data_IF_364125027475
#
_entry.id   IF_364125027475
#
_cell.length_a   1.000
_cell.length_b   1.000
_cell.length_c   1.000
_cell.angle_alpha   90.00
_cell.angle_beta   90.00
_cell.angle_gamma   90.00
#
_symmetry.space_group_name_H-M   'P 1'
#
loop_
_entity.id
_entity.type
_entity.pdbx_description
1 polymer ?
#
# COMPACT_ATOMS: atom_id res chain seq x y z
N UNK A 1 12.30 -18.93 -17.51
CA UNK A 1 12.98 -17.59 -16.65
C UNK A 1 12.12 -17.38 -15.40
N UNK A 2 12.21 -17.97 -14.20
CA UNK A 2 11.88 -17.56 -12.99
C UNK A 2 12.18 -15.76 -12.42
N UNK A 3 10.84 -15.63 -12.77
CA UNK A 3 10.62 -13.89 -12.27
C UNK A 3 11.07 -14.15 -10.57
N UNK A 4 11.87 -12.97 -10.22
CA UNK A 4 12.05 -12.66 -8.86
C UNK A 4 11.07 -11.45 -8.83
N UNK A 5 9.97 -11.15 -8.14
CA UNK A 5 9.26 -10.21 -8.27
C UNK A 5 9.96 -9.36 -6.80
N UNK A 6 11.22 -9.04 -6.20
CA UNK A 6 11.87 -8.74 -5.21
C UNK A 6 12.99 -7.76 -5.75
N UNK A 7 13.23 -7.07 -6.91
CA UNK A 7 14.52 -6.33 -6.81
C UNK A 7 13.74 -5.00 -7.08
N UNK A 8 13.50 -4.24 -5.98
CA UNK A 8 13.38 -2.65 -5.91
C UNK A 8 14.57 -1.17 -5.98
N UNK A 9 15.84 -2.04 -5.89
CA UNK A 9 17.01 -1.17 -5.86
C UNK A 9 17.65 -0.68 -7.84
N UNK A 10 16.60 -0.25 -8.37
CA UNK A 10 16.87 0.00 -9.33
C UNK A 10 16.18 1.22 -9.81
N UNK A 11 15.62 2.33 -9.27
CA UNK A 11 14.90 3.16 -10.10
C UNK A 11 16.44 3.86 -10.63
N UNK A 12 16.18 4.19 -11.65
CA UNK A 12 17.17 4.69 -12.79
C UNK A 12 16.52 6.07 -12.58
N UNK A 13 17.61 7.74 -11.99
CA UNK A 13 17.18 8.55 -12.28
C UNK A 13 17.61 8.63 -13.89
N UNK A 14 15.77 9.21 -14.45
CA UNK A 14 15.97 9.82 -15.98
C UNK A 14 16.38 11.44 -16.27
N UNK A 15 17.60 11.51 -15.68
CA UNK A 15 18.35 12.47 -16.21
C UNK A 15 17.58 13.10 -17.41
N UNK A 16 16.97 14.45 -17.26
CA UNK A 16 16.58 15.53 -18.25
C UNK A 16 17.86 16.15 -18.57
N UNK A 17 18.46 15.88 -20.19
CA UNK A 17 19.45 16.79 -20.91
C UNK A 17 18.97 17.80 -21.01
N UNK A 18 19.16 18.85 -20.95
CA UNK A 18 18.87 20.26 -20.84
C UNK A 18 19.52 20.85 -22.43
N UNK A 19 19.00 21.20 -23.41
CA UNK A 19 19.77 21.71 -24.74
C UNK A 19 20.07 22.91 -24.45
N UNK A 20 21.49 23.09 -24.62
CA UNK A 20 22.22 24.88 -24.55
C UNK A 20 21.80 25.91 -25.62
N UNK A 21 21.87 26.35 -25.70
CA UNK A 21 21.39 27.59 -26.68
C UNK A 21 21.65 28.98 -25.96
N UNK A 22 22.73 29.58 -25.85
CA UNK A 22 23.37 30.81 -25.27
C UNK A 22 22.53 32.30 -25.88
N UNK A 23 22.38 33.23 -24.96
CA UNK A 23 22.98 34.35 -25.13
C UNK A 23 22.20 35.47 -23.99
N UNK A 24 23.97 36.23 -24.11
CA UNK A 24 23.76 37.34 -22.93
C UNK A 24 23.10 38.23 -22.49
N UNK A 25 22.70 38.98 -21.20
CA UNK A 25 23.64 40.06 -20.78
C UNK A 25 23.06 40.28 -19.27
N UNK A 26 24.06 40.87 -18.57
CA UNK A 26 23.85 40.41 -16.96
C UNK A 26 23.31 41.58 -15.96
N UNK A 27 22.97 41.53 -14.81
CA UNK A 27 23.15 42.26 -13.74
C UNK A 27 23.49 41.85 -12.23
N UNK A 28 24.26 42.29 -11.70
CA UNK A 28 24.26 42.00 -10.37
C UNK A 28 23.24 41.93 -9.60
N UNK A 29 23.39 40.68 -8.42
CA UNK A 29 22.01 41.27 -7.83
C UNK A 29 22.72 40.82 -6.75
N UNK A 30 22.65 41.20 -5.13
CA UNK A 30 23.68 40.53 -4.16
C UNK A 30 22.83 39.55 -3.50
N UNK A 31 23.81 38.59 -2.36
CA UNK A 31 23.29 37.55 -1.99
C UNK A 31 21.92 37.34 -1.08
N UNK A 32 21.38 36.22 -1.48
CA UNK A 32 20.47 35.77 -0.48
C UNK A 32 20.57 33.85 -1.13
N UNK A 33 20.94 33.39 0.00
CA UNK A 33 21.00 31.94 -0.39
C UNK A 33 19.94 31.48 -0.08
N UNK A 34 19.65 30.88 -1.09
CA UNK A 34 18.48 30.25 -1.46
C UNK A 34 18.90 28.41 -0.45
N UNK A 35 18.29 28.63 0.38
CA UNK A 35 18.06 27.76 1.34
C UNK A 35 16.88 26.43 0.60
N UNK A 36 17.20 25.45 0.00
CA UNK A 36 16.52 24.64 -0.29
C UNK A 36 15.42 23.67 0.69
N UNK A 37 14.88 24.36 1.05
CA UNK A 37 13.93 23.89 1.83
C UNK A 37 13.83 22.34 1.24
N UNK A 38 14.10 21.03 1.63
CA UNK A 38 14.09 19.98 1.78
C UNK A 38 12.72 19.60 2.38
N UNK A 39 11.62 19.43 1.17
CA UNK A 39 9.84 19.89 1.46
C UNK A 39 9.88 18.00 2.20
N UNK A 40 10.33 17.75 3.34
CA UNK A 40 9.77 16.84 4.19
C UNK A 40 8.23 16.54 4.44
N UNK A 41 7.52 15.48 2.81
CA UNK A 41 6.37 15.27 2.79
C UNK A 41 5.71 15.24 4.26
N UNK A 42 4.89 15.77 4.73
CA UNK A 42 4.61 15.78 6.05
C UNK A 42 3.77 14.37 5.79
N UNK A 43 3.89 13.50 6.29
CA UNK A 43 2.48 12.28 6.26
C UNK A 43 1.15 12.85 6.97
N UNK A 44 0.12 12.41 5.96
CA UNK A 44 -1.29 12.96 6.28
C UNK A 44 -1.47 12.65 7.67
N UNK A 45 -2.45 13.63 8.49
CA UNK A 45 -2.35 13.10 10.04
C UNK A 45 -3.12 12.12 10.02
N UNK A 46 -4.06 11.87 9.14
CA UNK A 46 -4.84 10.39 9.28
C UNK A 46 -4.21 9.45 8.83
N UNK A 47 -2.92 9.03 8.38
CA UNK A 47 -2.11 8.35 8.30
C UNK A 47 -0.98 7.85 9.32
N UNK A 48 -1.17 9.25 10.03
CA UNK A 48 0.13 9.06 11.09
C UNK A 48 -0.90 8.63 12.08
N UNK A 49 -2.19 8.57 12.24
CA UNK A 49 -3.15 8.48 13.51
C UNK A 49 -3.64 6.74 13.35
N UNK A 50 -3.65 6.55 11.73
CA UNK A 50 -4.04 5.24 11.60
C UNK A 50 -2.86 4.06 11.93
N UNK A 51 -1.34 4.52 11.58
CA UNK A 51 -0.46 3.62 12.07
C UNK A 51 0.35 3.90 12.96
N UNK A 52 -0.31 4.77 13.85
CA UNK A 52 0.87 5.35 14.97
C UNK A 52 1.89 4.24 15.72
N UNK A 53 1.47 2.83 15.81
CA UNK A 53 1.96 1.95 16.27
C UNK A 53 1.39 0.78 16.27
N UNK A 54 1.91 -0.65 16.04
CA UNK A 54 1.02 -2.01 16.05
C UNK A 54 -0.01 -1.91 16.48
N UNK A 55 -0.41 -1.05 17.40
CA UNK A 55 -2.14 -1.83 17.84
C UNK A 55 -2.66 0.14 17.53
N UNK A 56 -2.31 0.50 16.56
CA UNK A 56 -3.30 1.52 16.18
C UNK A 56 -4.54 1.37 15.05
N UNK A 57 -5.37 1.57 15.44
CA UNK A 57 -6.41 1.46 14.66
C UNK A 57 -6.48 1.05 13.26
N UNK A 58 -5.89 1.51 11.89
CA UNK A 58 -5.29 0.82 11.00
C UNK A 58 -4.71 -0.33 11.09
N UNK A 59 -3.51 -0.25 11.89
CA UNK A 59 -2.75 -1.51 12.12
C UNK A 59 -3.39 -2.82 12.52
N UNK A 60 -4.30 -2.21 13.34
CA UNK A 60 -4.88 -3.60 13.99
C UNK A 60 -6.03 -3.73 12.99
N UNK A 61 -6.80 -3.16 11.87
CA UNK A 61 -7.68 -3.41 10.55
C UNK A 61 -6.50 -4.41 10.15
N UNK A 62 -5.76 -4.24 9.13
CA UNK A 62 -4.52 -5.03 8.52
C UNK A 62 -4.07 -5.97 9.48
N UNK A 63 -4.34 -6.03 10.63
CA UNK A 63 -3.77 -7.36 11.53
C UNK A 63 -4.80 -8.58 11.58
N UNK A 64 -5.98 -7.83 11.49
CA UNK A 64 -7.32 -8.83 11.27
C UNK A 64 -7.77 -8.71 10.01
N UNK A 65 -7.04 -8.10 9.16
CA UNK A 65 -7.42 -8.68 7.48
C UNK A 65 -6.50 -9.52 7.09
N UNK A 66 -5.27 -9.91 7.86
CA UNK A 66 -4.14 -10.78 7.32
C UNK A 66 -4.74 -12.31 8.16
N UNK A 67 -5.64 -12.06 9.22
CA UNK A 67 -6.28 -13.34 10.16
C UNK A 67 -5.59 -13.37 11.61
N UNK A 68 -4.45 -11.89 11.51
CA UNK A 68 -3.56 -12.54 12.87
C UNK A 68 -3.99 -11.80 13.97
N UNK A 69 -4.71 -11.34 13.98
CA UNK A 69 -5.64 -10.41 14.89
C UNK A 69 -7.18 -10.69 14.96
N UNK A 70 -8.02 -10.68 16.11
CA UNK A 70 -9.22 -10.36 16.69
C UNK A 70 -9.76 -8.52 15.97
N UNK A 71 -10.99 -8.63 15.49
CA UNK A 71 -11.60 -6.59 15.41
C UNK A 71 -10.34 -6.00 16.18
N UNK A 72 -10.88 -6.56 17.40
CA UNK A 72 -10.07 -5.67 19.01
C UNK A 72 -8.93 -5.48 19.15
N UNK A 73 -7.92 -5.92 18.33
CA UNK A 73 -6.49 -6.04 17.69
C UNK A 73 -5.94 -7.14 18.73
N UNK A 74 -6.81 -8.13 19.66
CA UNK A 74 -6.25 -9.42 20.47
C UNK A 74 -5.33 -10.25 19.17
N UNK A 75 -4.11 -11.21 19.72
CA UNK A 75 -3.54 -12.23 18.59
C UNK A 75 -4.31 -13.34 18.67
N UNK A 76 -4.20 -13.58 17.11
CA UNK A 76 -4.56 -15.35 17.06
C UNK A 76 -3.17 -16.30 16.92
N UNK A 77 -3.01 -17.31 17.21
CA UNK A 77 -2.13 -17.90 16.72
C UNK A 77 -1.48 -18.22 15.78
N UNK A 78 -2.19 -17.13 14.89
CA UNK A 78 -0.98 -17.47 13.39
C UNK A 78 -0.16 -16.09 13.52
N UNK A 79 -0.18 -15.70 14.54
CA UNK A 79 0.94 -14.45 14.57
C UNK A 79 2.01 -15.05 15.15
N UNK A 80 2.13 -15.79 16.00
CA UNK A 80 3.20 -16.36 16.72
C UNK A 80 4.61 -17.05 15.43
N UNK A 81 3.56 -17.51 14.47
CA UNK A 81 4.31 -17.48 13.36
C UNK A 81 3.80 -19.16 12.32
N UNK A 82 4.36 -19.10 11.26
CA UNK A 82 4.12 -20.40 10.11
C UNK A 82 4.67 -20.14 8.74
N UNK A 83 4.78 -21.55 8.24
CA UNK A 83 5.21 -21.14 6.89
C UNK A 83 4.60 -21.40 6.14
N UNK A 84 4.35 -20.05 5.21
CA UNK A 84 3.46 -19.34 3.94
C UNK A 84 3.04 -20.97 3.41
N UNK A 85 2.07 -21.05 3.16
CA UNK A 85 1.79 -22.72 1.92
C UNK A 85 2.26 -22.41 0.80
N UNK A 86 2.06 -21.09 0.38
CA UNK A 86 2.31 -20.89 -1.30
C UNK A 86 3.86 -20.42 -1.77
N UNK A 87 4.99 -20.40 -0.54
CA UNK A 87 6.25 -19.86 -0.93
C UNK A 87 6.99 -20.18 0.10
N UNK A 88 6.51 -20.87 1.09
CA UNK A 88 7.28 -21.84 2.21
C UNK A 88 8.17 -21.03 3.30
N UNK A 89 7.62 -19.57 3.12
CA UNK A 89 8.40 -18.79 3.87
C UNK A 89 7.93 -18.70 5.17
N UNK A 90 8.87 -18.18 6.45
CA UNK A 90 8.24 -18.31 7.71
C UNK A 90 7.40 -16.38 8.04
N UNK A 91 6.40 -16.82 8.51
CA UNK A 91 5.36 -15.60 8.96
C UNK A 91 5.78 -15.18 10.43
N UNK A 92 5.70 -14.07 10.36
CA UNK A 92 5.93 -13.38 11.97
C UNK A 92 5.04 -12.80 12.42
N UNK A 93 4.85 -12.53 13.45
CA UNK A 93 3.64 -10.93 13.96
C UNK A 93 2.27 -10.56 13.40
N UNK A 94 2.12 -9.51 13.90
CA UNK A 94 0.54 -8.70 13.45
C UNK A 94 0.25 -9.17 11.67
N UNK A 95 1.63 -8.60 11.30
CA UNK A 95 1.44 -8.53 9.55
C UNK A 95 1.46 -9.08 8.63
N UNK A 96 2.04 -10.27 9.41
CA UNK A 96 2.86 -11.88 8.47
C UNK A 96 4.33 -11.56 7.60
N UNK A 97 5.26 -11.02 8.57
CA UNK A 97 6.74 -10.05 8.05
C UNK A 97 7.38 -11.57 7.77
N UNK A 98 7.77 -11.55 6.57
CA UNK A 98 8.83 -12.56 5.69
C UNK A 98 9.80 -11.75 5.28
N UNK A 99 10.55 -10.73 6.13
CA UNK A 99 11.47 -10.16 5.32
C UNK A 99 12.93 -10.56 6.45
N UNK A 100 12.67 -11.15 7.16
CA UNK A 100 14.33 -11.70 8.51
C UNK A 100 13.59 -10.93 9.21
N UNK A 101 13.16 -11.51 10.62
CA UNK A 101 13.31 -10.78 11.92
C UNK A 101 13.16 -11.67 12.93
N UNK A 102 13.95 -11.61 13.72
CA UNK A 102 14.76 -12.48 15.21
C UNK A 102 13.50 -12.50 15.89
N UNK A 103 12.18 -11.54 16.01
CA UNK A 103 11.38 -11.33 16.74
C UNK A 103 9.99 -11.08 16.46
N UNK A 104 9.04 -11.58 17.01
CA UNK A 104 7.33 -10.97 16.24
C UNK A 104 7.54 -9.04 16.71
N UNK A 105 8.04 -8.82 17.63
CA UNK A 105 7.99 -7.50 17.80
C UNK A 105 8.83 -7.07 16.60
N UNK A 106 10.23 -7.20 16.79
CA UNK A 106 11.25 -6.63 15.36
C UNK A 106 10.08 -6.71 14.01
N UNK A 107 9.76 -7.85 13.64
CA UNK A 107 8.30 -8.20 12.52
C UNK A 107 7.94 -6.95 12.89
N UNK A 108 7.15 -6.63 13.68
CA UNK A 108 5.90 -5.79 13.27
C UNK A 108 6.41 -3.81 13.15
N UNK A 109 7.76 -4.10 14.33
CA UNK A 109 8.35 -2.53 13.60
C UNK A 109 8.76 -2.28 12.35
N UNK A 110 9.24 -3.71 11.67
CA UNK A 110 10.05 -3.42 10.28
C UNK A 110 8.61 -3.57 9.26
N UNK A 111 6.90 -3.88 9.90
CA UNK A 111 6.74 -3.83 8.97
C UNK A 111 5.74 -2.78 8.70
N UNK A 112 5.42 -2.35 10.20
CA UNK A 112 4.97 -0.73 10.24
C UNK A 112 5.54 -0.02 9.45
N UNK A 113 6.85 0.44 9.71
CA UNK A 113 7.41 1.12 8.61
C UNK A 113 7.47 1.08 7.20
N UNK A 114 7.22 -0.16 6.51
CA UNK A 114 7.11 -0.36 5.45
C UNK A 114 5.12 0.31 5.21
N UNK A 115 4.27 -0.18 6.18
CA UNK A 115 3.08 0.14 5.75
C UNK A 115 3.17 1.74 5.86
N UNK A 116 3.75 2.31 6.48
CA UNK A 116 3.61 4.17 6.34
C UNK A 116 4.43 4.62 4.95
N UNK A 117 5.41 3.87 5.01
CA UNK A 117 6.37 4.26 3.63
C UNK A 117 5.27 4.17 2.04
N UNK A 118 4.19 2.71 2.21
CA UNK A 118 3.48 2.80 1.06
C UNK A 118 2.58 3.67 1.04
N UNK A 119 1.46 3.58 2.52
CA UNK A 119 0.83 4.66 3.22
C UNK A 119 1.12 5.92 2.17
N UNK A 120 2.12 6.51 2.39
CA UNK A 120 2.65 7.59 1.35
C UNK A 120 2.60 8.17 0.13
N UNK A 121 2.84 6.50 -0.11
CA UNK A 121 3.01 6.16 -1.40
C UNK A 121 1.26 6.77 -2.21
N UNK A 122 0.89 5.77 -1.50
CA UNK A 122 -0.58 5.86 -1.82
C UNK A 122 -1.60 7.12 -2.18
N UNK A 123 -1.02 8.15 -0.92
CA UNK A 123 -1.87 9.21 -0.61
C UNK A 123 -0.92 10.40 -1.17
N UNK A 124 0.36 9.74 -1.71
CA UNK A 124 1.00 10.91 -3.04
C UNK A 124 -0.15 10.70 -4.33
N UNK A 125 -0.32 9.41 -4.51
CA UNK A 125 -1.20 9.29 -6.14
C UNK A 125 -2.53 9.24 -5.77
N UNK A 126 -3.22 9.16 -4.74
CA UNK A 126 -4.45 9.83 -4.33
C UNK A 126 -4.66 11.14 -4.80
N UNK A 127 -3.52 12.22 -4.13
CA UNK A 127 -3.78 13.72 -4.61
C UNK A 127 -3.01 13.71 -6.04
N UNK A 128 -2.30 13.13 -6.57
CA UNK A 128 -2.11 13.63 -8.24
C UNK A 128 -3.27 13.16 -8.78
N UNK A 129 -3.17 12.60 -8.89
CA UNK A 129 -4.91 11.68 -8.88
C UNK A 129 -6.21 12.33 -8.94
N UNK A 130 -6.35 13.31 -7.98
CA UNK A 130 -7.86 13.57 -7.35
C UNK A 130 -8.50 13.23 -7.08
N UNK A 131 -7.88 11.76 -6.09
CA UNK A 131 -8.88 10.95 -5.52
C UNK A 131 -9.09 11.10 -4.40
N UNK A 132 -10.25 11.73 -4.04
CA UNK A 132 -10.57 11.95 -2.44
C UNK A 132 -10.57 10.50 -1.55
N UNK A 133 -10.06 10.17 -0.32
CA UNK A 133 -9.95 8.74 0.11
C UNK A 133 -10.51 9.60 1.50
N UNK A 134 -11.78 8.14 1.57
CA UNK A 134 -11.89 8.43 3.09
C UNK A 134 -11.33 7.20 4.13
N UNK A 135 -11.31 7.47 5.74
CA UNK A 135 -10.35 6.39 6.74
C UNK A 135 -10.46 4.76 5.77
N UNK A 136 -11.41 4.24 5.77
CA UNK A 136 -11.71 3.08 4.96
C UNK A 136 -11.06 3.04 3.69
N UNK A 137 -10.98 3.67 2.64
CA UNK A 137 -10.53 3.79 1.66
C UNK A 137 -8.80 3.35 1.86
N UNK A 138 -8.19 4.47 2.81
CA UNK A 138 -7.11 4.22 3.02
C UNK A 138 -6.62 3.00 3.27
N UNK A 139 -7.09 2.81 4.97
CA UNK A 139 -6.64 1.14 5.05
C UNK A 139 -6.51 0.30 4.57
N UNK A 140 -7.67 0.04 3.22
CA UNK A 140 -7.82 -0.97 2.33
C UNK A 140 -7.04 -0.70 1.18
N UNK A 141 -6.08 0.32 1.19
CA UNK A 141 -5.04 0.39 -0.17
C UNK A 141 -3.79 0.12 0.40
N UNK A 142 -3.95 0.63 2.13
CA UNK A 142 -2.68 -0.30 2.63
C UNK A 142 -2.66 -1.53 2.92
N UNK A 143 -3.50 -2.31 3.63
CA UNK A 143 -4.22 -3.43 3.48
C UNK A 143 -3.51 -4.40 2.16
N UNK A 144 -4.20 -3.71 0.97
CA UNK A 144 -3.66 -4.38 -0.59
C UNK A 144 -2.14 -4.09 -0.75
N UNK A 145 -1.25 -3.30 -0.14
CA UNK A 145 -0.30 -2.99 -0.28
C UNK A 145 1.04 -3.81 0.64
N UNK A 146 0.21 -4.66 1.59
CA UNK A 146 0.39 -5.64 2.77
C UNK A 146 0.54 -6.56 1.70
N UNK A 147 -0.60 -7.43 1.14
CA UNK A 147 -0.75 -8.28 0.45
C UNK A 147 -0.28 -8.45 -0.68
N UNK A 148 -0.24 -7.89 -1.47
CA UNK A 148 0.19 -7.74 -2.83
C UNK A 148 0.52 -5.73 -3.27
N UNK A 149 2.34 -5.93 -2.95
CA UNK A 149 2.51 -4.48 -3.19
C UNK A 149 2.13 -3.87 -4.35
N UNK A 150 2.34 -4.65 -5.72
CA UNK A 150 2.29 -4.39 -7.08
C UNK A 150 0.71 -3.69 -7.66
N UNK A 151 -0.01 -4.91 -6.98
CA UNK A 151 -1.41 -4.82 -7.16
C UNK A 151 -1.94 -3.13 -6.35
N UNK A 152 -1.08 -3.08 -5.37
CA UNK A 152 -1.29 -1.51 -4.75
C UNK A 152 -1.00 -0.17 -5.39
N UNK A 153 0.26 -0.65 -5.77
CA UNK A 153 1.09 0.33 -6.25
C UNK A 153 1.55 0.42 -7.48
N UNK A 154 1.37 -0.22 -8.69
CA UNK A 154 1.59 -0.15 -9.57
C UNK A 154 0.85 1.05 -10.27
N UNK A 155 2.05 1.82 -11.06
CA UNK A 155 1.23 3.02 -11.64
C UNK A 155 0.25 2.43 -13.06
N UNK A 156 -0.93 3.01 -13.17
CA UNK A 156 -1.73 3.07 -14.19
C UNK A 156 -2.62 1.77 -14.02
N UNK A 157 -2.33 1.37 -12.92
CA UNK A 157 -3.32 0.13 -12.39
C UNK A 157 -3.57 -0.74 -10.95
N UNK A 158 -2.77 0.43 -10.04
CA UNK A 158 -3.15 0.00 -8.96
C UNK A 158 -3.99 0.86 -8.15
N UNK A 159 -4.48 0.93 -6.81
CA UNK A 159 -5.38 0.74 -6.09
C UNK A 159 -6.38 1.98 -6.43
N UNK A 160 -5.75 3.09 -6.59
CA UNK A 160 -5.89 4.42 -6.75
C UNK A 160 -6.88 4.73 -7.60
N UNK A 161 -5.62 4.15 -9.30
CA UNK A 161 -6.38 4.35 -10.85
C UNK A 161 -7.77 3.25 -10.73
N UNK A 162 -7.40 2.12 -10.07
CA UNK A 162 -9.01 1.30 -10.42
C UNK A 162 -9.92 1.80 -9.61
N UNK A 163 -9.91 2.53 -8.40
CA UNK A 163 -10.73 2.96 -7.39
C UNK A 163 -11.41 4.32 -8.40
N UNK A 164 -10.97 5.15 -9.03
CA UNK A 164 -10.97 5.81 -9.87
C UNK A 164 -12.20 5.59 -10.77
N UNK A 165 -11.44 4.47 -11.84
CA UNK A 165 -12.06 3.54 -12.82
C UNK A 165 -13.20 3.10 -12.47
N UNK A 166 -13.44 2.73 -11.38
CA UNK A 166 -14.41 2.06 -10.43
C UNK A 166 -15.60 2.96 -10.29
N UNK A 167 -15.34 4.38 -10.15
CA UNK A 167 -16.52 5.26 -9.37
C UNK A 167 -16.71 5.50 -11.31
N UNK A 168 -16.07 5.80 -11.88
CA UNK A 168 -16.47 6.70 -13.25
C UNK A 168 -17.31 5.55 -13.83
N UNK A 169 -17.46 4.24 -12.97
CA UNK A 169 -18.31 3.14 -13.52
C UNK A 169 -19.91 3.26 -12.81
N UNK A 170 -19.68 4.12 -11.84
CA UNK A 170 -20.49 4.30 -11.03
C UNK A 170 -20.69 3.62 -9.60
N UNK A 171 -19.72 2.76 -9.42
CA UNK A 171 -19.67 1.93 -8.33
C UNK A 171 -19.19 2.93 -6.97
N UNK A 172 -20.25 2.54 -5.94
CA UNK A 172 -19.87 4.03 -4.91
C UNK A 172 -19.82 2.98 -3.35
N UNK A 173 -19.11 3.35 -2.11
CA UNK A 173 -18.80 2.79 -1.17
C UNK A 173 -18.16 1.46 -0.83
N UNK A 174 -18.54 0.35 -0.31
CA UNK A 174 -17.67 -0.57 -0.60
C UNK A 174 -17.85 -1.54 -1.86
N UNK A 175 -18.77 -1.11 -2.47
CA UNK A 175 -18.29 -1.89 -4.18
C UNK A 175 -17.32 -1.34 -5.12
N UNK A 176 -17.49 0.14 -4.91
CA UNK A 176 -16.01 0.71 -5.33
C UNK A 176 -14.71 0.17 -4.83
N UNK A 177 -14.77 -0.17 -3.47
CA UNK A 177 -13.46 -0.57 -3.05
C UNK A 177 -13.18 -2.08 -3.67
N UNK A 178 -14.05 -3.04 -3.67
CA UNK A 178 -13.79 -4.36 -3.82
C UNK A 178 -13.36 -4.50 -5.51
N UNK A 179 -14.49 -3.95 -6.03
CA UNK A 179 -14.04 -3.37 -7.59
C UNK A 179 -12.51 -3.26 -7.46
N UNK A 180 -11.96 -1.76 -6.95
CA UNK A 180 -10.87 -1.27 -7.02
C UNK A 180 -9.85 -2.45 -6.61
N UNK A 181 -9.69 -3.08 -5.40
CA UNK A 181 -9.07 -4.15 -4.79
C UNK A 181 -8.94 -5.65 -5.97
N UNK A 182 -10.25 -6.06 -6.59
CA UNK A 182 -9.62 -7.01 -7.32
C UNK A 182 -9.54 -6.62 -8.74
N UNK A 183 -9.93 -5.78 -9.35
CA UNK A 183 -9.23 -4.89 -10.85
C UNK A 183 -7.51 -4.76 -10.67
N UNK A 184 -6.97 -4.72 -9.47
CA UNK A 184 -5.68 -4.17 -9.24
C UNK A 184 -4.78 -5.52 -9.36
N UNK A 185 -5.47 -6.61 -9.27
CA UNK A 185 -4.45 -7.52 -10.00
C UNK A 185 -4.57 -8.00 -11.19
N UNK A 186 -5.10 -7.18 -12.05
CA UNK A 186 -5.46 -7.24 -13.35
C UNK A 186 -3.73 -6.17 -13.97
N UNK A 187 -2.75 -7.12 -14.71
CA UNK A 187 -2.18 -6.04 -15.93
C UNK A 187 -2.31 -4.81 -15.94
N UNK A 188 -1.78 -3.87 -16.26
CA UNK A 188 -2.36 -2.66 -16.88
C UNK A 188 -2.36 -2.80 -18.35
N UNK A 189 -1.24 -3.28 -18.85
CA UNK A 189 -0.62 -3.57 -20.44
C UNK A 189 -1.46 -4.61 -20.85
N UNK A 190 -1.42 -5.68 -20.06
CA UNK A 190 -2.12 -7.05 -21.19
C UNK A 190 -3.51 -7.33 -20.55
N UNK A 191 -4.34 -6.62 -19.87
CA UNK A 191 -5.20 -6.43 -18.73
C UNK A 191 -5.46 -8.36 -18.03
N UNK A 192 -4.11 -9.14 -18.35
CA UNK A 192 -4.46 -10.90 -17.86
C UNK A 192 -4.46 -10.53 -16.04
N UNK A 193 -4.94 -11.27 -15.32
CA UNK A 193 -5.21 -11.69 -14.21
C UNK A 193 -3.85 -11.85 -13.57
N UNK A 194 -3.07 -11.73 -12.79
CA UNK A 194 -1.89 -12.27 -12.40
C UNK A 194 -2.15 -12.67 -10.48
N UNK A 195 -3.17 -13.31 -10.26
CA UNK A 195 -3.05 -13.49 -8.90
C UNK A 195 -3.18 -15.25 -8.77
N UNK A 196 -1.41 -15.65 -8.96
CA UNK A 196 -1.09 -16.94 -9.15
C UNK A 196 -1.72 -17.75 -7.31
N UNK A 197 -1.51 -17.40 -6.01
CA UNK A 197 -1.73 -17.37 -4.96
C UNK A 197 -3.75 -17.65 -5.07
N UNK A 198 -4.53 -17.12 -5.82
CA UNK A 198 -5.63 -17.02 -5.85
C UNK A 198 -6.20 -17.71 -7.33
N UNK A 199 -5.07 -18.82 -8.15
CA UNK A 199 -5.33 -19.71 -8.71
C UNK A 199 -5.69 -18.76 -10.05
N UNK A 200 -5.44 -17.18 -10.06
CA UNK A 200 -5.75 -16.32 -11.60
C UNK A 200 -7.10 -16.51 -11.61
N UNK A 201 -8.15 -16.27 -10.68
CA UNK A 201 -9.81 -16.42 -10.86
C UNK A 201 -10.33 -15.54 -10.36
N UNK A 202 -10.89 -14.67 -11.04
CA UNK A 202 -11.13 -13.43 -9.96
C UNK A 202 -12.10 -13.06 -9.17
N UNK A 203 -13.30 -15.05 -9.97
CA UNK A 203 -14.38 -15.14 -8.30
C UNK A 203 -13.09 -15.39 -7.17
N UNK A 204 -12.06 -16.07 -7.64
CA UNK A 204 -11.25 -16.50 -5.98
C UNK A 204 -10.94 -14.81 -5.38
N UNK A 205 -9.92 -14.06 -6.14
CA UNK A 205 -9.64 -12.72 -6.02
C UNK A 205 -10.57 -11.80 -5.30
N UNK A 206 -11.89 -11.28 -6.09
CA UNK A 206 -13.26 -11.39 -5.40
C UNK A 206 -13.45 -11.30 -3.64
N UNK A 207 -13.68 -13.31 -3.41
CA UNK A 207 -14.15 -13.62 -2.43
C UNK A 207 -12.77 -13.12 -1.21
N UNK A 208 -11.38 -13.25 -1.50
CA UNK A 208 -10.72 -12.94 -0.70
C UNK A 208 -10.45 -11.70 -0.46
N UNK A 209 -10.50 -10.83 -0.94
CA UNK A 209 -10.57 -9.08 -1.16
C UNK A 209 -12.14 -8.60 -0.29
N UNK A 210 -13.23 -9.65 -0.37
CA UNK A 210 -14.22 -9.11 0.30
C UNK A 210 -14.27 -9.68 1.89
N UNK A 211 -13.38 -10.64 1.97
CA UNK A 211 -13.24 -11.42 3.55
C UNK A 211 -12.26 -10.39 4.26
N UNK A 212 -10.94 -9.69 3.29
CA UNK A 212 -10.33 -8.72 3.85
C UNK A 212 -10.73 -7.33 4.39
N UNK A 213 -11.67 -7.18 3.43
CA UNK A 213 -12.53 -5.56 3.86
C UNK A 213 -13.23 -6.15 4.97
N UNK A 214 -14.06 -6.72 5.22
CA UNK A 214 -15.16 -7.58 5.82
C UNK A 214 -14.06 -7.37 7.08
N UNK A 215 -12.83 -8.02 7.03
CA UNK A 215 -12.05 -8.10 8.74
C UNK A 215 -11.34 -6.71 9.31
N UNK A 216 -11.45 -5.65 7.61
CA UNK A 216 -11.08 -4.00 8.47
C UNK A 216 -12.19 -3.79 8.49
N UNK A 217 -13.17 -3.72 8.21
CA UNK A 217 -14.84 -2.83 8.74
C UNK A 217 -14.87 -3.03 10.19
N UNK A 218 -15.09 -4.33 10.14
CA UNK A 218 -15.42 -4.88 11.51
C UNK A 218 -13.90 -4.45 12.93
N UNK A 219 -13.03 -4.29 12.40
CA UNK A 219 -12.04 -3.52 12.93
C UNK A 219 -12.08 -1.90 13.18
N UNK A 220 -12.15 -1.89 12.22
CA UNK A 220 -12.60 -0.04 12.08
C UNK A 220 -13.93 0.01 13.04
N UNK A 221 -14.84 -0.61 13.41
CA UNK A 221 -15.75 -0.54 13.91
C UNK A 221 -15.54 -0.85 15.41
N UNK A 222 -14.48 -1.69 16.23
CA UNK A 222 -14.25 -2.22 17.38
C UNK A 222 -13.11 -1.82 17.96
N UNK A 223 -11.81 -1.94 17.41
CA UNK A 223 -10.86 -1.00 17.65
C UNK A 223 -10.69 -0.34 18.79
N UNK A 224 -9.70 -0.17 19.76
CA UNK A 224 -9.89 0.77 20.66
C UNK A 224 -9.62 2.27 20.62
#
# INVERSE_FOLDING_TARGET
MRYNPYNFNNVKLIGFAAVCGLSLVGLANTGTGVAVLKTVQRVPATLTSLLASPTAKGAIAVCAAEGNCTPQGELTAYADGHADPGNGRWNMGRFSYQHGAATPAEADRKQLARLRSQGKVILNEAKKEKVPLNEKEIVNAIDLANQAPLAALEPNGGFIDRLKQCRGQGKTGSDAVLCARSQSFRNPITGELEAPGLGNSLSRVERDQQRRMDAIRDALASAP
#
